data_IF_522098002074
#
_entry.id   IF_522098002074
#
_cell.length_a   1.000
_cell.length_b   1.000
_cell.length_c   1.000
_cell.angle_alpha   90.00
_cell.angle_beta   90.00
_cell.angle_gamma   90.00
#
_symmetry.space_group_name_H-M   'P 1'
#
loop_
_entity.id
_entity.type
_entity.pdbx_description
1 polymer ?
#
# COMPACT_ATOMS: atom_id res chain seq x y z
N UNK A 1 -0.52 4.54 -9.91
CA UNK A 1 -0.80 3.80 -8.90
C UNK A 1 0.31 2.88 -8.69
N UNK A 2 0.45 2.29 -9.75
CA UNK A 2 1.87 1.13 -9.41
C UNK A 2 2.95 2.15 -8.82
N UNK A 3 3.16 3.45 -9.22
CA UNK A 3 4.71 3.89 -8.27
C UNK A 3 4.34 4.29 -6.76
N UNK A 4 2.66 4.13 -6.29
CA UNK A 4 2.30 4.18 -4.73
C UNK A 4 3.19 2.99 -4.35
N UNK A 5 1.87 1.65 -4.94
CA UNK A 5 2.01 0.17 -4.41
C UNK A 5 3.97 -0.38 -4.24
N UNK A 6 4.32 0.35 -5.46
CA UNK A 6 6.04 -0.05 -5.13
C UNK A 6 6.69 0.88 -4.57
N UNK A 7 6.20 2.07 -4.00
CA UNK A 7 6.62 3.20 -3.11
C UNK A 7 6.44 2.22 -1.19
N UNK A 8 5.46 1.98 -1.11
CA UNK A 8 4.96 1.15 0.02
C UNK A 8 5.47 -0.19 0.14
N UNK A 9 6.29 -0.89 -1.12
CA UNK A 9 6.85 -2.06 -1.03
C UNK A 9 8.31 -1.74 -0.61
N UNK A 10 8.93 -0.37 -1.19
CA UNK A 10 10.52 0.37 -0.77
C UNK A 10 10.15 -0.20 0.90
N UNK A 11 9.16 0.48 1.37
CA UNK A 11 9.07 1.20 2.57
C UNK A 11 9.37 -0.33 3.36
N UNK A 12 8.52 -1.63 2.91
CA UNK A 12 8.71 -2.56 4.06
C UNK A 12 9.54 -3.46 3.35
N UNK A 13 10.15 -3.26 2.44
CA UNK A 13 11.41 -3.97 1.96
C UNK A 13 12.76 -3.56 2.90
N UNK A 14 12.85 -2.51 3.54
CA UNK A 14 13.98 -1.83 4.34
C UNK A 14 13.19 -2.25 5.71
N UNK A 15 11.91 -1.51 6.25
CA UNK A 15 12.02 -1.60 7.47
C UNK A 15 10.99 -3.16 7.91
N UNK A 16 10.79 -3.80 6.97
CA UNK A 16 10.27 -5.15 6.96
C UNK A 16 8.61 -5.47 6.82
N UNK A 17 7.87 -6.66 6.96
CA UNK A 17 6.84 -6.68 6.56
C UNK A 17 5.51 -6.01 7.96
N UNK A 18 4.65 -5.34 7.15
CA UNK A 18 3.55 -5.10 7.91
C UNK A 18 3.09 -5.65 9.05
N UNK A 19 2.95 -5.64 10.31
CA UNK A 19 3.21 -6.42 11.35
C UNK A 19 1.13 -5.87 11.97
N UNK A 20 0.63 -5.26 11.69
CA UNK A 20 -1.07 -4.86 11.45
C UNK A 20 -1.55 -4.12 10.29
N UNK A 21 -2.43 -4.74 10.18
CA UNK A 21 -4.05 -4.32 9.02
C UNK A 21 -4.79 -3.69 9.89
N UNK A 22 -5.06 -2.46 9.73
CA UNK A 22 -6.18 -1.81 9.73
C UNK A 22 -7.10 -1.32 8.79
N UNK A 23 -8.14 -1.86 9.53
CA UNK A 23 -9.52 -1.01 8.21
C UNK A 23 -10.08 0.11 9.10
N UNK A 24 -10.05 1.14 8.91
CA UNK A 24 -11.34 2.56 9.53
C UNK A 24 -12.22 3.05 8.57
N UNK A 25 -13.45 2.57 8.57
CA UNK A 25 -14.47 2.96 7.69
C UNK A 25 -15.47 4.01 8.57
N UNK A 26 -15.66 5.02 7.93
CA UNK A 26 -16.29 6.16 8.48
C UNK A 26 -17.65 5.56 9.14
N UNK A 27 -18.25 6.36 10.25
CA UNK A 27 -19.64 6.11 10.52
C UNK A 27 -20.48 7.57 10.30
N UNK A 28 -21.25 7.35 9.36
CA UNK A 28 -22.36 8.54 9.06
C UNK A 28 -23.22 8.79 10.30
N UNK A 29 -23.42 8.55 11.24
CA UNK A 29 -24.08 7.93 12.89
C UNK A 29 -23.12 9.21 14.02
N UNK A 30 -21.78 9.74 13.31
CA UNK A 30 -20.71 10.35 14.33
C UNK A 30 -21.58 11.91 14.79
N UNK A 31 -22.00 12.05 15.57
CA UNK A 31 -22.50 13.18 16.49
C UNK A 31 -22.41 14.76 15.65
N UNK A 32 -20.94 14.77 15.32
CA UNK A 32 -20.46 15.70 14.48
C UNK A 32 -21.10 16.02 13.01
N UNK A 33 -21.83 15.03 12.34
CA UNK A 33 -22.47 14.73 10.93
C UNK A 33 -23.85 15.24 11.78
N UNK A 34 -24.36 14.32 12.34
CA UNK A 34 -25.98 14.38 12.71
C UNK A 34 -26.17 15.27 13.36
N UNK A 35 -25.77 16.10 14.26
CA UNK A 35 -26.04 17.48 14.60
C UNK A 35 -25.92 18.65 13.85
N UNK A 36 -25.31 18.56 12.85
CA UNK A 36 -25.25 19.51 12.30
C UNK A 36 -25.78 19.37 10.87
N UNK A 37 -26.29 18.43 10.64
CA UNK A 37 -27.75 18.41 9.38
C UNK A 37 -28.66 18.73 9.56
N UNK A 38 -29.66 19.71 8.32
CA UNK A 38 -31.36 19.71 9.14
C UNK A 38 -31.71 19.07 8.83
N UNK A 39 -33.09 19.11 9.46
CA UNK A 39 -34.06 18.16 9.77
C UNK A 39 -34.11 17.12 8.65
N UNK A 40 -34.40 17.54 7.30
CA UNK A 40 -35.02 17.07 6.19
C UNK A 40 -33.44 16.51 5.57
N UNK A 41 -32.16 16.77 5.95
CA UNK A 41 -31.11 16.30 5.14
C UNK A 41 -30.60 14.90 5.82
N UNK A 42 -30.35 13.69 5.22
CA UNK A 42 -28.99 12.87 4.78
C UNK A 42 -27.55 12.97 4.61
N UNK A 43 -26.81 12.13 5.82
CA UNK A 43 -25.51 12.11 5.78
C UNK A 43 -24.69 11.84 3.77
N UNK A 44 -25.98 11.43 3.41
CA UNK A 44 -25.29 11.46 2.09
C UNK A 44 -25.83 12.26 1.32
N UNK A 45 -26.40 13.29 1.75
CA UNK A 45 -26.95 14.64 0.99
C UNK A 45 -25.79 15.50 1.16
N UNK A 46 -24.64 15.24 2.53
CA UNK A 46 -23.76 16.53 3.07
C UNK A 46 -22.47 15.78 2.59
N UNK A 47 -21.87 14.84 1.42
CA UNK A 47 -21.01 14.78 1.24
C UNK A 47 -19.53 15.07 2.37
N UNK A 48 -19.44 16.83 2.06
CA UNK A 48 -18.83 17.29 3.12
C UNK A 48 -18.33 17.53 4.25
N UNK A 49 -19.52 17.91 5.06
CA UNK A 49 -19.59 16.67 6.61
C UNK A 49 -19.10 15.62 6.89
N UNK A 50 -19.40 14.49 5.66
CA UNK A 50 -18.96 13.20 6.16
C UNK A 50 -16.69 13.11 5.90
N UNK A 51 -16.57 13.64 4.54
CA UNK A 51 -15.37 13.89 4.27
C UNK A 51 -14.76 14.62 5.18
N UNK A 52 -15.39 15.88 5.74
CA UNK A 52 -14.84 16.91 6.84
C UNK A 52 -13.76 15.64 7.96
N UNK A 53 -15.48 15.16 8.83
CA UNK A 53 -15.44 14.23 9.86
C UNK A 53 -14.07 13.14 9.66
N UNK A 54 -14.65 12.37 8.78
CA UNK A 54 -13.57 11.37 8.30
C UNK A 54 -12.12 11.61 8.47
N UNK A 55 -11.95 13.08 7.80
CA UNK A 55 -10.17 13.19 7.62
C UNK A 55 -9.60 13.19 9.45
N UNK A 56 -10.38 13.78 10.04
CA UNK A 56 -10.17 14.69 11.10
C UNK A 56 -9.65 13.64 11.90
N UNK A 57 -11.03 12.47 12.22
CA UNK A 57 -10.67 11.41 12.73
C UNK A 57 -9.71 10.26 12.18
N UNK A 58 -9.28 10.11 11.08
CA UNK A 58 -8.14 9.04 10.05
C UNK A 58 -7.01 9.92 10.98
N UNK A 59 -7.17 11.38 10.90
CA UNK A 59 -5.45 12.48 11.44
C UNK A 59 -5.63 12.03 13.28
N UNK A 60 -6.29 11.86 13.26
CA UNK A 60 -6.06 11.45 14.94
C UNK A 60 -5.98 9.91 15.02
N UNK A 61 -6.28 8.75 14.04
CA UNK A 61 -6.25 7.73 14.62
C UNK A 61 -5.05 7.18 14.31
N UNK A 62 -4.67 8.23 13.18
CA UNK A 62 -3.05 7.85 12.51
C UNK A 62 -1.88 7.87 13.62
N UNK A 63 -1.97 9.37 14.41
CA UNK A 63 -1.44 10.05 15.36
C UNK A 63 -1.76 9.05 16.78
N UNK A 64 -2.96 8.19 16.89
CA UNK A 64 -3.19 7.31 18.60
C UNK A 64 -1.98 5.85 17.54
N UNK A 65 -1.97 5.38 16.33
CA UNK A 65 -1.49 4.32 16.11
C UNK A 65 0.57 4.99 16.32
N UNK A 66 0.42 6.05 15.17
CA UNK A 66 2.14 6.15 14.75
C UNK A 66 2.46 6.63 15.91
N UNK A 67 2.19 7.79 16.34
CA UNK A 67 2.59 8.13 17.27
C UNK A 67 2.76 8.46 19.19
N UNK A 68 1.55 7.74 19.47
CA UNK A 68 1.10 7.36 20.73
C UNK A 68 1.24 5.75 21.26
N UNK A 69 1.07 5.43 20.07
CA UNK A 69 1.52 3.65 20.38
C UNK A 69 0.56 2.82 20.60
N UNK A 70 -1.08 3.34 20.57
CA UNK A 70 -1.88 2.76 21.36
C UNK A 70 -1.91 1.28 21.27
N UNK A 71 -1.72 0.97 19.83
CA UNK A 71 -1.35 -0.72 19.95
C UNK A 71 -0.06 -1.26 20.15
N UNK A 72 1.16 -0.38 19.44
CA UNK A 72 2.36 -0.49 19.95
C UNK A 72 3.18 0.20 19.12
N UNK A 73 4.32 0.23 19.55
CA UNK A 73 5.35 1.48 19.12
C UNK A 73 5.89 1.45 17.64
N UNK A 74 5.03 2.04 16.38
CA UNK A 74 5.46 1.50 14.96
C UNK A 74 7.00 2.25 14.48
N UNK A 75 7.71 1.60 14.08
CA UNK A 75 9.03 2.26 12.91
C UNK A 75 8.29 2.87 11.35
N UNK A 76 7.22 2.18 10.99
CA UNK A 76 7.04 2.54 9.50
C UNK A 76 5.57 2.02 9.50
N UNK A 77 4.74 3.11 8.25
CA UNK A 77 3.33 2.97 8.35
C UNK A 77 3.04 3.99 6.93
N UNK A 78 1.86 2.67 6.22
CA UNK A 78 1.54 3.34 4.75
C UNK A 78 0.00 3.05 4.84
N UNK A 79 -1.15 4.27 4.42
CA UNK A 79 -2.04 3.74 4.31
C UNK A 79 -2.67 4.53 2.83
N UNK A 80 -3.80 4.06 2.60
CA UNK A 80 -4.69 4.26 1.27
C UNK A 80 -6.16 4.49 1.89
N UNK A 81 -6.63 5.31 1.06
CA UNK A 81 -8.43 5.77 1.05
C UNK A 81 -9.08 5.05 0.44
N UNK A 82 -9.87 4.20 0.01
CA UNK A 82 -10.68 3.80 -1.08
C UNK A 82 -12.37 4.28 -0.98
N UNK A 83 -13.01 4.07 -2.17
CA UNK A 83 -14.28 5.06 -2.03
C UNK A 83 -14.63 3.42 -3.05
N UNK A 84 -15.49 3.13 -2.28
CA UNK A 84 -16.71 2.17 -3.15
C UNK A 84 -17.82 2.47 -3.61
N UNK A 85 -18.01 2.25 -4.64
CA UNK A 85 -19.39 2.25 -5.44
C UNK A 85 -20.48 2.37 -4.37
N UNK A 86 -20.27 1.52 -3.20
CA UNK A 86 -21.59 1.34 -2.38
C UNK A 86 -20.77 1.36 -1.11
N UNK A 87 -21.00 2.24 -0.08
CA UNK A 87 -20.13 1.92 0.59
C UNK A 87 -19.44 3.21 1.53
N UNK A 88 -19.39 3.10 2.53
CA UNK A 88 -18.85 4.34 3.20
C UNK A 88 -17.02 4.70 2.67
N UNK A 89 -16.49 5.69 2.82
CA UNK A 89 -15.19 6.11 2.68
C UNK A 89 -14.46 5.11 3.98
N UNK A 90 -13.11 4.41 3.54
CA UNK A 90 -12.47 3.41 4.77
C UNK A 90 -11.58 4.00 4.12
N UNK A 91 -10.01 3.69 5.23
CA UNK A 91 -9.06 3.79 4.88
C UNK A 91 -7.91 1.98 5.26
N UNK A 92 -7.05 1.71 4.82
CA UNK A 92 -6.51 0.89 4.85
C UNK A 92 -5.28 0.99 5.11
N UNK A 93 -4.82 0.74 6.20
CA UNK A 93 -3.78 1.13 7.03
C UNK A 93 -2.57 -0.06 7.21
N UNK A 94 -1.24 0.29 7.39
CA UNK A 94 -0.30 -0.89 7.39
C UNK A 94 0.83 -0.05 8.51
N UNK A 95 1.08 -1.23 9.80
CA UNK A 95 1.74 -0.89 10.39
C UNK A 95 2.96 -1.87 10.52
N UNK A 96 3.96 -1.46 9.98
CA UNK A 96 5.74 -1.87 10.55
C UNK A 96 5.48 -1.71 12.14
N UNK A 97 5.34 -2.58 12.57
CA UNK A 97 5.94 -2.20 14.58
C UNK A 97 7.89 -2.53 15.08
N UNK A 98 8.14 -1.27 16.24
CA UNK A 98 9.36 -2.07 16.48
C UNK A 98 9.53 -3.53 16.61
N UNK A 99 10.56 -3.77 16.35
CA UNK A 99 11.44 -5.50 16.68
C UNK A 99 10.58 -6.16 18.22
N UNK A 100 11.28 -5.19 19.44
CA UNK A 100 10.48 -5.36 20.97
C UNK A 100 8.94 -5.29 21.10
N UNK A 101 8.28 -4.73 20.05
CA UNK A 101 7.10 -4.13 19.61
C UNK A 101 6.25 -5.23 19.04
N UNK A 102 6.64 -6.03 18.47
CA UNK A 102 5.83 -7.57 17.55
C UNK A 102 5.30 -8.39 18.87
N UNK A 103 4.04 -8.70 17.79
CA UNK A 103 3.29 -9.39 18.52
C UNK A 103 3.66 -11.51 18.61
N UNK A 104 4.64 -11.63 19.70
CA UNK A 104 5.33 -12.85 19.67
C UNK A 104 4.36 -14.15 20.11
N UNK A 105 3.55 -13.66 21.03
CA UNK A 105 2.92 -14.73 21.78
C UNK A 105 1.24 -14.38 21.43
N UNK A 106 0.08 -15.39 21.75
CA UNK A 106 -1.50 -15.41 21.69
C UNK A 106 -1.30 -14.40 22.53
N UNK A 107 -1.30 -14.11 23.97
CA UNK A 107 -1.34 -13.69 24.99
C UNK A 107 -1.30 -11.59 24.63
N UNK A 108 0.19 -11.70 24.15
CA UNK A 108 0.18 -10.36 23.90
C UNK A 108 -0.95 -9.95 22.66
N UNK A 109 -1.35 -10.49 21.77
CA UNK A 109 -2.12 -10.60 20.76
C UNK A 109 -3.85 -10.31 21.19
N UNK A 110 -4.02 -10.77 22.45
CA UNK A 110 -5.06 -10.78 23.12
C UNK A 110 -5.52 -10.01 24.17
N UNK A 111 -4.48 -9.12 24.65
CA UNK A 111 -4.37 -8.23 25.27
C UNK A 111 -4.87 -6.46 24.17
N UNK A 112 -5.10 -6.86 22.50
CA UNK A 112 -4.81 -5.55 22.02
C UNK A 112 -5.90 -6.17 21.01
N UNK A 113 -6.36 -7.24 20.84
CA UNK A 113 -7.21 -7.48 20.26
C UNK A 113 -8.37 -8.94 20.54
N UNK A 114 -9.63 -8.15 20.11
CA UNK A 114 -10.68 -9.17 20.86
C UNK A 114 -11.66 -9.68 19.34
N UNK A 115 -12.25 -10.87 19.49
CA UNK A 115 -12.69 -11.08 18.61
C UNK A 115 -14.34 -12.00 18.88
N UNK A 116 -14.39 -11.23 20.61
CA UNK A 116 -15.97 -11.47 21.07
C UNK A 116 -16.87 -10.29 20.80
N UNK A 117 -17.56 -10.59 21.13
CA UNK A 117 -19.42 -9.90 21.96
C UNK A 117 -18.86 -9.31 22.98
N UNK A 118 -18.71 -8.10 23.61
CA UNK A 118 -18.49 -7.50 25.12
C UNK A 118 -19.59 -7.66 26.19
N UNK A 119 -19.51 -8.01 27.01
CA UNK A 119 -20.78 -7.96 28.08
C UNK A 119 -21.74 -6.62 27.66
N UNK A 120 -22.84 -6.98 27.52
CA UNK A 120 -24.10 -5.89 27.93
C UNK A 120 -24.74 -5.40 28.97
N UNK A 121 -23.96 -6.02 29.94
CA UNK A 121 -24.43 -4.99 31.04
C UNK A 121 -22.62 -4.26 31.55
N UNK A 122 -21.43 -4.69 31.51
CA UNK A 122 -20.04 -4.39 32.20
C UNK A 122 -19.71 -3.46 31.19
N UNK A 123 -20.14 -3.82 29.40
CA UNK A 123 -19.58 -2.74 28.58
C UNK A 123 -20.80 -2.38 27.56
N UNK A 124 -21.97 -1.64 28.00
CA UNK A 124 -22.97 -1.30 27.23
C UNK A 124 -22.48 -1.08 26.29
N UNK A 125 -21.59 -0.05 25.85
CA UNK A 125 -21.36 1.27 24.66
C UNK A 125 -20.10 0.56 24.08
N UNK A 126 -19.76 -0.49 25.18
CA UNK A 126 -18.90 -1.29 23.57
C UNK A 126 -19.55 -2.73 22.88
N UNK A 127 -20.14 -3.34 23.69
CA UNK A 127 -21.38 -3.69 23.46
C UNK A 127 -22.29 -3.22 21.80
N UNK A 128 -22.65 -2.00 21.89
CA UNK A 128 -23.72 -1.69 21.01
C UNK A 128 -22.85 -1.56 19.63
N UNK A 129 -21.45 -0.68 20.10
CA UNK A 129 -20.81 -0.17 19.26
C UNK A 129 -20.33 -1.62 18.41
N UNK A 130 -19.96 -3.02 19.14
CA UNK A 130 -19.66 -3.82 18.32
C UNK A 130 -20.54 -4.79 17.81
N UNK A 131 -21.91 -4.90 18.10
CA UNK A 131 -23.32 -5.35 17.64
C UNK A 131 -23.64 -4.58 16.30
N UNK A 132 -23.24 -3.08 16.31
CA UNK A 132 -23.71 -2.19 15.28
C UNK A 132 -22.79 -2.29 14.36
N UNK A 133 -21.75 -2.44 14.33
CA UNK A 133 -20.22 -2.22 13.69
C UNK A 133 -19.16 -3.16 13.13
N UNK A 134 -19.28 -4.03 13.81
CA UNK A 134 -18.31 -5.29 14.00
C UNK A 134 -18.86 -6.44 13.80
N UNK A 135 -20.13 -6.69 13.94
CA UNK A 135 -20.46 -7.98 13.52
C UNK A 135 -20.86 -8.12 12.29
N UNK A 136 -20.26 -9.45 11.22
CA UNK A 136 -20.95 -9.94 10.06
C UNK A 136 -21.93 -10.12 9.76
N UNK A 137 -22.88 -9.48 8.83
CA UNK A 137 -24.08 -9.73 8.60
C UNK A 137 -24.28 -11.14 7.96
N UNK A 138 -25.75 -11.66 8.43
CA UNK A 138 -25.89 -13.03 7.83
C UNK A 138 -25.23 -13.14 6.47
N UNK A 139 -25.31 -14.39 5.62
CA UNK A 139 -24.21 -14.82 4.45
C UNK A 139 -24.49 -16.38 4.17
N UNK A 140 -24.04 -16.89 3.17
CA UNK A 140 -24.35 -17.84 2.64
C UNK A 140 -25.61 -18.28 2.84
N UNK A 141 -25.89 -19.91 3.08
CA UNK A 141 -27.20 -20.64 3.09
C UNK A 141 -28.42 -19.43 4.02
N UNK A 142 -27.82 -18.44 4.70
CA UNK A 142 -28.62 -17.76 5.27
C UNK A 142 -29.11 -16.80 4.75
N UNK A 143 -28.12 -16.24 3.56
CA UNK A 143 -28.58 -15.31 2.69
C UNK A 143 -27.47 -15.37 1.33
N UNK A 144 -27.84 -15.91 0.77
CA UNK A 144 -27.77 -16.46 -0.49
C UNK A 144 -27.17 -15.38 -1.40
N UNK A 145 -27.46 -13.77 -1.20
CA UNK A 145 -27.77 -12.90 -1.67
C UNK A 145 -26.78 -11.98 -1.10
N UNK A 146 -25.69 -12.39 -0.33
CA UNK A 146 -24.75 -11.44 0.28
C UNK A 146 -23.73 -11.09 -0.80
N UNK A 147 -23.35 -10.06 -1.13
CA UNK A 147 -22.16 -9.22 -1.93
C UNK A 147 -20.89 -9.94 -1.51
N UNK A 148 -21.02 -10.93 -0.22
CA UNK A 148 -19.36 -11.35 0.41
C UNK A 148 -19.31 -12.58 -0.20
N UNK A 149 -20.27 -13.27 -0.79
CA UNK A 149 -20.50 -14.57 -1.75
C UNK A 149 -19.71 -14.71 -2.77
N UNK A 150 -18.47 -15.84 -3.10
CA UNK A 150 -17.82 -16.18 -3.91
C UNK A 150 -18.03 -18.03 -4.21
N UNK A 151 -18.48 -18.40 -5.25
CA UNK A 151 -18.45 -20.07 -5.05
C UNK A 151 -19.27 -20.50 -3.84
N UNK A 152 -20.37 -19.61 -3.57
CA UNK A 152 -21.03 -20.15 -2.39
C UNK A 152 -20.50 -19.80 -0.92
N UNK A 153 -19.42 -19.84 -1.46
CA UNK A 153 -18.42 -19.20 -0.01
C UNK A 153 -18.28 -18.21 0.68
N UNK A 154 -18.12 -18.13 1.77
CA UNK A 154 -18.00 -16.27 2.18
C UNK A 154 -16.66 -16.04 1.99
N UNK A 155 -16.26 -14.77 0.90
CA UNK A 155 -14.75 -14.68 0.95
C UNK A 155 -14.12 -13.93 2.42
N UNK A 156 -14.89 -13.72 3.28
CA UNK A 156 -14.21 -13.16 4.27
C UNK A 156 -13.99 -14.40 5.71
N UNK A 157 -14.13 -15.77 4.80
CA UNK A 157 -14.58 -16.95 5.86
C UNK A 157 -15.09 -17.32 7.11
N UNK A 158 -16.46 -16.37 7.02
CA UNK A 158 -16.96 -15.98 8.26
C UNK A 158 -18.71 -16.96 7.85
N UNK A 159 -19.06 -17.57 8.89
CA UNK A 159 -18.48 -17.71 10.26
C UNK A 159 -17.51 -18.23 10.79
N UNK A 160 -16.58 -17.67 11.44
CA UNK A 160 -15.14 -18.57 12.17
C UNK A 160 -15.85 -19.69 12.97
N UNK A 161 -15.00 -20.73 13.54
CA UNK A 161 -14.69 -21.18 14.51
C UNK A 161 -14.36 -21.06 15.78
N UNK A 162 -14.91 -21.07 16.33
CA UNK A 162 -15.05 -21.31 18.16
C UNK A 162 -13.81 -22.05 18.60
N UNK A 163 -13.13 -20.96 19.61
CA UNK A 163 -11.94 -21.49 20.23
C UNK A 163 -11.60 -20.64 21.35
N UNK A 164 -11.39 -21.68 22.08
CA UNK A 164 -10.80 -21.39 23.86
C UNK A 164 -9.32 -20.98 23.90
N UNK A 165 -8.48 -20.77 22.99
CA UNK A 165 -7.65 -19.74 22.84
C UNK A 165 -6.82 -19.23 21.78
N UNK A 166 -6.29 -18.04 21.09
CA UNK A 166 -5.69 -17.74 20.22
C UNK A 166 -4.25 -18.43 19.27
N UNK A 167 -4.71 -18.80 18.53
CA UNK A 167 -3.14 -19.63 17.76
C UNK A 167 -2.60 -18.84 16.70
N UNK A 168 -1.17 -19.00 16.97
CA UNK A 168 -0.44 -18.54 15.77
C UNK A 168 -0.80 -19.17 14.36
N UNK A 169 -1.08 -18.58 13.56
CA UNK A 169 -1.30 -19.18 12.22
C UNK A 169 -0.21 -18.99 10.98
N UNK A 170 0.43 -20.10 10.58
CA UNK A 170 1.72 -19.99 9.44
C UNK A 170 1.37 -19.29 8.61
N UNK A 171 0.25 -19.95 8.33
CA UNK A 171 -0.08 -19.11 6.52
C UNK A 171 -1.48 -18.04 6.76
N UNK A 172 -1.56 -17.47 7.58
CA UNK A 172 -2.20 -15.97 7.19
C UNK A 172 -2.27 -15.27 8.53
N UNK A 173 -3.85 -14.97 8.83
CA UNK A 173 -3.85 -14.16 10.17
C UNK A 173 -3.86 -14.88 11.27
N UNK A 174 -3.46 -14.71 12.88
CA UNK A 174 -3.87 -15.24 14.12
C UNK A 174 -5.04 -16.08 13.79
N UNK A 175 -5.48 -17.28 14.51
CA UNK A 175 -7.36 -17.81 14.58
C UNK A 175 -7.12 -17.38 16.15
N UNK A 176 -7.97 -16.19 16.10
CA UNK A 176 -8.44 -15.05 17.40
C UNK A 176 -9.20 -16.36 18.17
N UNK A 177 -9.45 -16.75 19.51
CA UNK A 177 -10.27 -16.36 20.64
C UNK A 177 -11.73 -16.03 20.70
N UNK A 178 -12.28 -17.04 20.76
CA UNK A 178 -13.94 -17.10 20.46
C UNK A 178 -14.30 -17.87 21.32
N UNK A 179 -15.04 -17.39 22.38
CA UNK A 179 -15.59 -18.20 23.30
C UNK A 179 -17.88 -18.81 22.51
N UNK A 180 -18.07 -19.76 22.69
CA UNK A 180 -19.63 -19.63 22.67
C UNK A 180 -20.41 -19.08 24.14
N UNK A 181 -21.20 -18.87 23.76
CA UNK A 181 -22.28 -18.12 24.66
C UNK A 181 -22.90 -16.68 24.30
N UNK A 182 -22.22 -15.50 23.96
CA UNK A 182 -22.74 -14.42 23.99
C UNK A 182 -23.30 -14.40 22.49
N UNK A 183 -24.43 -13.78 22.67
CA UNK A 183 -25.27 -13.27 21.12
C UNK A 183 -25.65 -11.63 21.31
N UNK A 184 -25.94 -11.41 19.73
CA UNK A 184 -26.22 -10.13 19.39
C UNK A 184 -27.14 -9.99 18.36
N UNK A 185 -28.14 -9.69 18.74
CA UNK A 185 -29.39 -9.53 17.62
C UNK A 185 -28.54 -8.40 16.17
N UNK A 186 -28.09 -8.76 15.31
CA UNK A 186 -27.94 -7.70 13.67
C UNK A 186 -28.70 -8.02 12.71
N UNK A 187 -29.02 -7.26 12.10
CA UNK A 187 -30.07 -7.74 11.05
C UNK A 187 -31.22 -8.30 11.23
N UNK A 188 -31.87 -8.33 12.09
CA UNK A 188 -33.07 -9.75 12.44
C UNK A 188 -32.78 -10.94 12.80
N UNK A 189 -31.43 -11.22 13.24
CA UNK A 189 -30.75 -12.50 13.52
C UNK A 189 -30.16 -12.26 14.72
N UNK A 190 -30.03 -13.57 15.53
CA UNK A 190 -29.07 -13.78 16.72
C UNK A 190 -28.39 -14.16 16.35
N UNK A 191 -27.13 -13.84 16.49
CA UNK A 191 -25.50 -13.55 15.83
C UNK A 191 -24.60 -13.90 17.34
N UNK A 192 -23.74 -14.97 16.83
CA UNK A 192 -22.82 -15.05 17.92
C UNK A 192 -21.20 -14.94 17.92
N UNK A 193 -20.19 -14.85 18.72
CA UNK A 193 -19.28 -14.69 18.57
C UNK A 193 -18.22 -15.19 17.22
N UNK A 194 -18.69 -16.26 16.38
CA UNK A 194 -18.09 -16.23 15.29
C UNK A 194 -18.50 -15.48 13.83
N UNK A 195 -19.32 -14.59 14.48
CA UNK A 195 -19.13 -13.47 13.17
C UNK A 195 -18.55 -11.71 13.74
N UNK A 196 -17.50 -12.24 14.98
CA UNK A 196 -17.26 -10.89 15.16
C UNK A 196 -15.99 -10.65 14.51
N UNK A 197 -15.82 -9.29 13.33
CA UNK A 197 -14.55 -8.93 13.34
C UNK A 197 -13.73 -8.58 14.10
N UNK A 198 -12.42 -9.01 13.96
CA UNK A 198 -11.70 -8.42 15.25
C UNK A 198 -11.50 -7.17 15.11
N UNK A 199 -11.04 -6.55 16.53
CA UNK A 199 -11.18 -5.06 17.00
C UNK A 199 -10.37 -4.84 18.22
N UNK A 200 -9.98 -3.44 18.25
CA UNK A 200 -9.05 -3.11 19.61
C UNK A 200 -10.45 -2.02 20.50
N UNK A 201 -10.94 -2.93 21.84
CA UNK A 201 -11.58 -1.80 22.23
C UNK A 201 -11.29 -0.69 22.41
N UNK A 202 -10.41 -0.08 23.14
CA UNK A 202 -9.80 1.46 23.03
C UNK A 202 -10.34 2.20 21.78
N UNK A 203 -10.07 1.82 20.51
CA UNK A 203 -10.30 2.57 19.34
C UNK A 203 -11.59 2.47 19.01
N UNK A 204 -12.27 1.80 19.32
CA UNK A 204 -13.71 1.43 19.26
C UNK A 204 -14.25 2.44 19.82
N UNK A 205 -14.27 2.75 21.33
CA UNK A 205 -14.81 3.69 22.64
C UNK A 205 -14.29 5.02 21.82
N UNK A 206 -13.41 5.14 20.91
CA UNK A 206 -12.97 6.43 20.74
C UNK A 206 -13.44 6.83 19.90
N UNK A 207 -13.72 5.61 18.86
CA UNK A 207 -13.93 6.45 17.27
C UNK A 207 -15.15 6.00 16.93
N UNK A 208 -15.86 5.18 17.40
CA UNK A 208 -17.42 5.20 17.43
C UNK A 208 -17.49 4.63 16.11
N UNK A 209 -16.75 3.67 15.10
CA UNK A 209 -17.19 3.12 13.86
C UNK A 209 -16.98 1.52 13.53
N UNK A 210 -16.22 1.49 12.42
CA UNK A 210 -16.18 0.40 11.94
C UNK A 210 -14.49 -0.01 11.86
N UNK A 211 -13.61 -0.46 13.05
CA UNK A 211 -12.19 -0.64 13.08
C UNK A 211 -12.27 -2.21 13.22
N UNK A 212 -11.59 -2.26 12.08
CA UNK A 212 -10.98 -3.82 11.79
C UNK A 212 -9.46 -3.89 12.56
N UNK A 213 -8.94 -4.54 13.03
CA UNK A 213 -7.64 -4.68 13.85
C UNK A 213 -7.09 -6.10 13.51
N UNK A 214 -6.58 -6.23 12.21
CA UNK A 214 -5.82 -7.94 11.88
C UNK A 214 -4.17 -8.04 12.35
N UNK A 215 -3.66 -8.89 13.01
CA UNK A 215 -2.38 -9.16 13.64
C UNK A 215 -1.69 -9.67 12.18
N UNK A 216 -0.69 -9.20 11.68
CA UNK A 216 -0.17 -9.72 10.32
C UNK A 216 0.70 -10.86 10.67
N UNK A 217 1.25 -12.19 10.52
CA UNK A 217 2.20 -13.17 10.82
C UNK A 217 2.57 -13.88 9.64
N UNK A 218 2.10 -13.12 8.62
CA UNK A 218 2.28 -13.54 7.24
C UNK A 218 2.68 -13.38 6.28
N UNK A 219 3.73 -14.00 5.03
CA UNK A 219 3.91 -13.41 4.05
C UNK A 219 2.42 -12.74 3.08
N UNK A 220 1.80 -14.14 3.08
CA UNK A 220 -0.01 -14.41 2.58
C UNK A 220 -0.51 -13.29 2.99
N UNK A 221 -0.83 -13.20 4.37
CA UNK A 221 -1.44 -11.79 4.90
C UNK A 221 -0.95 -10.47 4.08
N UNK A 222 0.49 -10.47 4.23
CA UNK A 222 1.37 -9.64 3.47
C UNK A 222 0.69 -9.12 1.88
N UNK A 223 0.58 -10.43 0.75
CA UNK A 223 -0.46 -10.24 -0.29
C UNK A 223 -1.17 -9.92 -0.56
N UNK A 224 -2.49 -10.48 0.52
CA UNK A 224 -3.39 -9.95 0.88
C UNK A 224 -3.89 -8.40 0.62
N UNK A 225 -2.92 -7.82 1.69
CA UNK A 225 -2.82 -6.13 2.01
C UNK A 225 -2.25 -5.72 0.34
N UNK A 226 -1.27 -6.22 -0.03
CA UNK A 226 -0.97 -5.36 -1.42
C UNK A 226 -2.03 -5.51 -2.21
N UNK A 227 -2.91 -6.01 -2.50
CA UNK A 227 -4.33 -5.46 -3.66
C UNK A 227 -4.68 -4.90 -2.72
N UNK A 228 -5.21 -4.68 -1.98
CA UNK A 228 -5.69 -2.97 -1.07
C UNK A 228 -5.00 -1.97 -1.56
N UNK A 229 -3.31 -2.03 -1.44
CA UNK A 229 -2.82 -0.63 -1.52
C UNK A 229 -3.00 -0.50 -3.47
N UNK A 230 -2.67 -1.60 -4.44
CA UNK A 230 -2.57 -1.40 -5.44
C UNK A 230 -3.98 -1.08 -6.17
N UNK A 231 -4.92 -1.61 -5.71
CA UNK A 231 -6.40 -1.54 -6.17
C UNK A 231 -6.98 -0.20 -6.95
N UNK A 232 -6.84 -0.23 -8.22
CA UNK A 232 -7.80 0.15 -9.41
C UNK A 232 -8.93 1.23 -8.88
N UNK A 233 -9.14 2.43 -9.12
CA UNK A 233 -10.06 2.85 -9.28
C UNK A 233 -11.27 2.07 -9.82
N UNK A 234 -12.57 2.31 -9.56
CA UNK A 234 -13.83 1.63 -9.33
C UNK A 234 -14.09 2.41 -11.24
N UNK A 235 -14.17 1.77 -11.81
CA UNK A 235 -14.90 1.76 -13.79
C UNK A 235 -15.91 1.55 -13.50
N UNK A 236 -16.50 2.25 -15.11
CA UNK A 236 -17.87 2.14 -15.22
C UNK A 236 -17.55 2.32 -16.79
N UNK A 237 -18.16 0.89 -17.50
CA UNK A 237 -18.31 0.44 -19.02
C UNK A 237 -19.41 1.09 -19.37
N UNK A 238 -19.62 1.97 -20.31
CA UNK A 238 -20.77 2.60 -20.96
C UNK A 238 -20.96 2.52 -22.35
N UNK A 239 -22.49 2.39 -23.09
CA UNK A 239 -22.25 1.87 -24.14
C UNK A 239 -23.36 3.15 -24.66
N UNK A 240 -23.17 4.04 -25.61
CA UNK A 240 -23.49 4.74 -26.25
C UNK A 240 -24.27 4.78 -27.31
N UNK A 241 -25.63 3.88 -26.82
CA UNK A 241 -26.53 3.70 -28.31
C UNK A 241 -26.93 5.31 -28.74
N UNK A 242 -26.46 5.46 -29.70
CA UNK A 242 -26.93 6.89 -30.90
C UNK A 242 -27.68 5.87 -32.12
N UNK A 243 -28.51 5.80 -32.62
CA UNK A 243 -29.53 5.13 -33.33
C UNK A 243 -28.63 4.75 -34.68
N UNK A 244 -29.31 3.47 -35.47
CA UNK A 244 -28.69 2.50 -36.24
C UNK A 244 -27.13 1.96 -35.89
N UNK A 245 -26.98 1.08 -35.17
CA UNK A 245 -25.63 0.32 -34.65
C UNK A 245 -25.02 0.11 -36.33
N UNK A 246 -23.86 1.11 -36.52
CA UNK A 246 -22.23 0.27 -36.58
C UNK A 246 -22.11 -0.26 -36.19
N UNK A 247 -21.19 -1.18 -36.09
CA UNK A 247 -21.06 -2.61 -35.21
C UNK A 247 -19.84 -1.71 -35.32
N UNK A 248 -19.23 -0.73 -34.23
CA UNK A 248 -17.49 -0.80 -33.67
C UNK A 248 -17.56 -0.52 -32.78
N UNK A 249 -16.62 -1.11 -32.05
CA UNK A 249 -16.16 -1.40 -30.40
C UNK A 249 -15.74 -0.17 -29.98
N UNK A 250 -14.63 0.48 -30.54
CA UNK A 250 -13.91 1.67 -30.10
C UNK A 250 -15.34 3.24 -30.26
N UNK A 251 -15.70 3.50 -30.78
CA UNK A 251 -17.31 4.30 -30.55
C UNK A 251 -18.40 4.04 -29.33
N UNK A 252 -18.82 2.58 -29.42
CA UNK A 252 -19.74 2.73 -28.73
C UNK A 252 -19.62 2.14 -27.08
N UNK A 253 -18.34 2.34 -26.85
CA UNK A 253 -18.32 1.96 -25.19
C UNK A 253 -17.54 3.16 -24.70
N UNK A 254 -17.36 3.71 -23.55
CA UNK A 254 -16.67 4.11 -22.71
C UNK A 254 -16.27 3.66 -21.26
N UNK A 255 -14.99 3.15 -21.75
CA UNK A 255 -14.30 2.86 -20.34
C UNK A 255 -13.92 4.19 -19.57
N UNK A 256 -15.01 4.52 -17.93
CA UNK A 256 -14.54 5.62 -17.35
C UNK A 256 -14.53 5.52 -16.07
N UNK A 257 -13.37 6.25 -15.64
CA UNK A 257 -13.85 6.47 -14.21
C UNK A 257 -14.77 7.23 -13.27
N UNK A 258 -15.19 5.97 -12.28
CA UNK A 258 -16.30 6.58 -11.59
C UNK A 258 -15.67 7.15 -10.47
N UNK A 259 -16.65 8.55 -9.93
CA UNK A 259 -16.30 9.39 -8.90
C UNK A 259 -17.40 9.39 -8.33
N UNK A 260 -17.39 9.13 -6.78
CA UNK A 260 -18.63 9.49 -6.09
C UNK A 260 -18.61 10.63 -5.38
N UNK A 261 -19.52 11.01 -5.06
CA UNK A 261 -19.40 12.59 -4.10
C UNK A 261 -18.35 12.50 -3.18
N UNK A 262 -18.41 11.48 -2.20
CA UNK A 262 -17.64 11.83 -1.08
C UNK A 262 -16.52 11.60 -1.68
N UNK A 263 -15.74 11.30 -2.88
CA UNK A 263 -14.37 11.15 -3.36
C UNK A 263 -14.05 12.56 -3.81
N UNK A 264 -14.77 12.99 -5.07
CA UNK A 264 -15.04 14.09 -5.78
C UNK A 264 -14.93 15.35 -4.67
N UNK A 265 -15.60 14.95 -3.49
CA UNK A 265 -15.49 16.40 -2.01
C UNK A 265 -13.81 15.88 -1.52
N UNK A 266 -13.51 14.72 -1.45
CA UNK A 266 -12.28 14.81 -0.61
C UNK A 266 -11.00 15.10 -1.16
N UNK A 267 -11.14 15.54 -3.17
CA UNK A 267 -10.07 16.13 -3.71
C UNK A 267 -10.44 17.41 -3.60
N UNK A 268 -11.53 17.95 -3.44
CA UNK A 268 -12.30 19.37 -3.30
C UNK A 268 -11.01 19.96 -2.21
N UNK A 269 -11.59 19.20 -0.84
CA UNK A 269 -10.88 19.91 0.15
C UNK A 269 -9.49 19.04 0.05
N UNK A 270 -8.68 19.70 -0.98
CA UNK A 270 -7.21 18.84 -1.29
C UNK A 270 -6.33 17.95 -0.39
N UNK A 271 -7.35 16.36 0.60
CA UNK A 271 -7.04 15.81 1.02
C UNK A 271 -6.36 14.61 0.42
N UNK A 272 -5.18 14.16 0.40
CA UNK A 272 -4.07 13.26 -0.09
C UNK A 272 -4.91 11.63 0.19
N UNK A 273 -4.92 10.84 -1.13
CA UNK A 273 -5.30 9.67 -0.52
C UNK A 273 -4.98 9.10 -0.20
N UNK A 274 -3.83 8.70 -0.28
CA UNK A 274 -2.50 8.25 0.05
C UNK A 274 -1.68 8.27 1.32
N UNK A 275 -1.04 8.32 1.91
CA UNK A 275 0.50 8.68 2.67
C UNK A 275 0.99 7.56 3.55
N UNK A 276 2.28 7.74 3.71
CA UNK A 276 3.45 7.40 4.39
C UNK A 276 4.20 7.66 5.82
N UNK A 277 4.67 7.33 6.47
CA UNK A 277 5.41 7.69 7.25
C UNK A 277 7.07 8.02 6.59
N UNK A 278 7.38 7.91 5.25
CA UNK A 278 8.47 7.67 4.83
C UNK A 278 8.53 8.67 3.57
N UNK A 279 9.60 9.61 3.24
CA UNK A 279 9.36 10.19 1.77
C UNK A 279 10.38 9.32 1.15
N UNK A 280 9.74 8.64 -0.11
CA UNK A 280 10.61 7.86 -1.24
C UNK A 280 11.23 8.58 -2.17
N UNK A 281 12.35 8.37 -2.30
CA UNK A 281 13.25 9.18 -3.26
C UNK A 281 13.23 8.12 -4.61
N UNK A 282 12.82 8.00 -5.50
CA UNK A 282 12.65 7.50 -6.66
C UNK A 282 13.67 7.79 -7.85
N UNK A 283 15.09 7.15 -7.74
CA UNK A 283 16.68 7.24 -8.62
C UNK A 283 16.04 6.73 -9.91
N UNK A 284 16.20 7.63 -10.81
CA UNK A 284 16.12 7.25 -12.32
C UNK A 284 17.27 6.01 -12.61
N UNK A 285 16.86 5.33 -13.86
CA UNK A 285 17.93 4.43 -14.34
C UNK A 285 17.64 4.77 -15.76
N UNK A 286 18.64 5.04 -16.54
CA UNK A 286 18.90 5.13 -18.47
C UNK A 286 20.43 4.63 -18.47
N UNK A 287 20.29 4.77 -19.85
CA UNK A 287 20.93 5.23 -20.43
C UNK A 287 21.68 6.56 -21.29
N UNK A 288 23.40 6.36 -21.52
CA UNK A 288 23.01 7.69 -21.78
C UNK A 288 22.23 8.64 -22.93
N UNK A 289 21.83 9.69 -22.83
CA UNK A 289 21.25 10.44 -23.86
C UNK A 289 19.84 9.92 -24.01
N UNK A 290 19.57 8.56 -23.13
CA UNK A 290 17.90 8.32 -23.02
C UNK A 290 17.55 8.74 -21.63
N UNK A 291 17.52 9.70 -20.86
CA UNK A 291 16.76 10.09 -19.75
C UNK A 291 15.38 10.99 -20.39
N UNK A 292 14.23 10.51 -18.99
CA UNK A 292 13.36 10.67 -19.22
C UNK A 292 12.89 12.34 -19.18
N UNK A 293 12.20 12.76 -20.20
CA UNK A 293 12.07 14.41 -20.29
C UNK A 293 10.27 14.51 -20.32
N UNK A 294 9.88 15.56 -19.52
CA UNK A 294 8.46 16.09 -19.42
C UNK A 294 8.77 17.05 -19.99
N UNK A 295 7.68 17.41 -20.67
CA UNK A 295 7.21 18.63 -21.66
C UNK A 295 5.85 19.10 -22.03
N UNK A 296 5.69 20.10 -22.22
CA UNK A 296 4.03 20.30 -22.08
C UNK A 296 3.93 20.34 -24.05
N UNK A 297 2.83 19.80 -24.54
CA UNK A 297 1.74 19.90 -26.03
C UNK A 297 2.57 21.29 -26.34
N UNK A 298 3.58 21.04 -27.91
CA UNK A 298 3.99 22.68 -28.35
C UNK A 298 4.79 23.12 -27.81
N UNK A 299 5.82 22.50 -26.21
CA UNK A 299 7.05 22.87 -26.10
C UNK A 299 7.90 21.68 -26.32
N UNK A 300 7.99 20.58 -26.62
CA UNK A 300 8.78 19.62 -27.30
C UNK A 300 10.49 19.92 -27.25
N UNK A 301 10.65 20.89 -27.73
CA UNK A 301 12.07 21.55 -28.59
C UNK A 301 12.90 22.18 -27.42
N UNK A 302 11.80 23.34 -26.52
CA UNK A 302 12.37 23.72 -25.41
C UNK A 302 12.86 22.54 -24.65
N UNK A 303 11.88 21.79 -24.30
CA UNK A 303 12.55 20.71 -23.01
C UNK A 303 13.09 19.95 -23.10
N UNK A 304 13.26 19.14 -24.32
CA UNK A 304 14.57 18.52 -25.36
C UNK A 304 15.95 19.45 -24.59
N UNK A 305 16.10 21.07 -25.48
CA UNK A 305 17.21 22.15 -25.18
C UNK A 305 17.44 22.18 -23.89
N UNK A 306 16.32 22.61 -22.45
CA UNK A 306 16.29 22.44 -21.29
C UNK A 306 16.89 20.99 -20.94
N UNK A 307 16.52 20.02 -21.21
CA UNK A 307 17.45 19.01 -20.44
C UNK A 307 18.82 18.20 -21.24
N UNK A 308 18.91 19.11 -22.45
CA UNK A 308 20.67 18.83 -23.07
C UNK A 308 21.36 18.87 -21.61
N UNK A 309 21.13 19.97 -21.22
CA UNK A 309 21.97 20.85 -20.15
C UNK A 309 21.45 20.65 -18.37
N UNK A 310 20.39 19.88 -18.04
CA UNK A 310 20.12 19.09 -17.13
C UNK A 310 21.23 18.65 -17.04
N UNK A 311 21.25 18.13 -15.44
CA UNK A 311 22.01 16.38 -14.91
C UNK A 311 20.92 16.01 -14.36
N UNK A 312 20.55 13.94 -14.70
CA UNK A 312 19.98 13.91 -13.73
C UNK A 312 20.48 13.10 -12.31
N UNK A 313 20.05 12.63 -11.65
CA UNK A 313 20.37 12.05 -10.24
C UNK A 313 21.64 10.91 -10.61
N UNK A 314 21.13 10.41 -11.29
CA UNK A 314 21.99 8.99 -12.10
C UNK A 314 23.48 9.82 -12.62
N UNK A 315 23.70 10.69 -13.07
CA UNK A 315 24.55 11.71 -13.48
C UNK A 315 25.65 12.75 -12.79
N UNK A 316 24.25 12.97 -11.83
CA UNK A 316 25.21 14.26 -11.02
C UNK A 316 26.14 13.03 -9.61
N UNK A 317 25.46 11.53 -9.84
CA UNK A 317 25.55 10.95 -8.72
C UNK A 317 27.17 9.97 -9.41
N UNK A 318 27.20 10.02 -10.49
CA UNK A 318 29.01 9.80 -11.21
C UNK A 318 29.91 10.65 -11.15
N UNK A 319 29.20 12.45 -11.24
CA UNK A 319 30.21 13.22 -10.94
C UNK A 319 30.55 13.67 -9.27
N UNK A 320 29.39 13.05 -8.61
CA UNK A 320 29.94 13.53 -7.00
C UNK A 320 31.41 12.31 -6.67
N UNK A 321 31.28 10.53 -7.11
CA UNK A 321 32.34 10.06 -7.11
C UNK A 321 33.49 10.43 -8.53
N UNK A 322 33.59 11.29 -9.08
CA UNK A 322 34.74 11.63 -9.26
C UNK A 322 35.29 12.65 -8.12
N UNK A 323 34.91 13.24 -7.77
CA UNK A 323 34.85 14.75 -6.58
C UNK A 323 35.37 14.51 -5.08
N UNK A 324 34.49 13.52 -4.77
CA UNK A 324 34.49 12.75 -3.42
C UNK A 324 34.79 11.61 -3.23
N UNK A 325 35.63 11.28 -2.30
CA UNK A 325 35.85 9.89 -1.96
C UNK A 325 35.29 9.09 -1.12
N UNK A 326 34.34 10.21 -0.01
CA UNK A 326 33.39 9.00 0.97
C UNK A 326 31.95 8.67 0.09
N UNK A 327 31.74 9.35 -1.33
CA UNK A 327 30.82 8.94 -2.09
C UNK A 327 31.07 7.58 -2.77
N UNK A 328 32.58 7.58 -2.76
CA UNK A 328 32.91 6.29 -3.72
C UNK A 328 32.70 4.97 -2.67
N UNK A 329 32.28 4.88 -2.04
CA UNK A 329 32.31 3.84 -0.67
C UNK A 329 30.74 3.59 -0.88
N UNK A 330 29.70 4.43 -1.68
CA UNK A 330 28.22 4.00 -1.06
C UNK A 330 27.44 3.88 -2.65
N UNK A 331 26.43 2.98 -2.66
CA UNK A 331 25.70 2.53 -3.62
C UNK A 331 25.13 3.50 -3.86
N UNK A 332 24.63 3.83 -5.50
CA UNK A 332 23.68 5.02 -5.77
C UNK A 332 22.06 4.62 -5.05
N UNK A 333 21.72 3.58 -4.36
CA UNK A 333 20.78 3.44 -3.29
C UNK A 333 20.85 4.49 -2.14
N UNK A 334 22.34 4.25 -1.68
CA UNK A 334 22.75 4.70 -0.14
C UNK A 334 22.77 6.53 -0.39
N UNK A 335 23.33 7.01 -1.36
CA UNK A 335 23.08 8.57 -1.52
C UNK A 335 22.33 8.79 -1.07
N UNK A 336 20.95 9.41 -1.65
CA UNK A 336 19.86 9.55 -0.95
C UNK A 336 20.01 9.95 0.93
N UNK A 337 20.82 8.97 1.56
CA UNK A 337 20.67 8.84 2.69
C UNK A 337 22.19 9.94 3.09
N UNK A 338 22.77 10.07 2.41
CA UNK A 338 24.08 11.24 2.79
C UNK A 338 24.35 12.08 1.88
N UNK A 339 23.18 12.23 1.50
CA UNK A 339 23.52 13.65 0.22
C UNK A 339 21.90 13.75 -0.54
N UNK A 340 21.74 15.10 -0.36
CA UNK A 340 20.36 16.08 -0.64
C UNK A 340 20.83 16.71 -2.34
N UNK A 341 20.07 15.80 -3.14
CA UNK A 341 19.88 16.52 -4.43
C UNK A 341 19.32 17.63 -4.68
N UNK A 342 20.31 18.94 -4.99
CA UNK A 342 19.41 20.15 -5.05
C UNK A 342 20.19 20.64 -6.30
N UNK A 343 19.29 21.74 -6.88
CA UNK A 343 19.83 22.37 -7.84
C UNK A 343 20.98 21.27 -9.19
N UNK A 344 20.05 19.87 -9.24
CA UNK A 344 20.83 19.15 -9.96
C UNK A 344 22.26 18.92 -9.87
N UNK A 345 22.69 18.77 -8.40
CA UNK A 345 23.52 18.15 -8.08
C UNK A 345 23.79 17.40 -6.67
N UNK A 346 24.10 16.40 -6.03
CA UNK A 346 24.64 15.85 -4.63
C UNK A 346 25.31 16.82 -3.96
N UNK A 347 24.94 16.98 -2.75
CA UNK A 347 25.33 18.15 -1.43
C UNK A 347 25.26 17.08 -0.44
N UNK A 348 26.41 17.35 0.45
CA UNK A 348 26.44 16.28 1.58
C UNK A 348 25.12 16.63 2.78
N UNK A 349 24.35 16.05 2.76
CA UNK A 349 23.34 16.00 3.95
C UNK A 349 23.77 16.35 5.02
N UNK A 350 22.79 17.28 5.68
CA UNK A 350 23.11 17.71 6.83
C UNK A 350 21.90 16.69 8.08
N UNK A 351 20.70 17.07 7.88
CA UNK A 351 19.22 16.45 8.69
C UNK A 351 18.42 15.66 7.27
N UNK A 352 17.84 14.59 8.45
CA UNK A 352 16.81 13.94 7.92
C UNK A 352 16.67 12.61 6.76
N UNK A 353 18.35 12.36 7.10
CA UNK A 353 18.49 10.94 5.85
C UNK A 353 16.94 9.81 6.73
N UNK A 354 17.48 9.92 7.95
CA UNK A 354 16.59 8.58 8.65
C UNK A 354 15.05 8.74 8.47
N UNK A 355 14.47 10.00 7.23
CA UNK A 355 13.37 10.08 6.96
C UNK A 355 12.64 9.73 5.82
N UNK A 356 13.64 9.07 5.39
CA UNK A 356 13.96 8.55 3.73
C UNK A 356 13.88 7.24 3.11
N UNK A 357 13.20 6.81 2.24
CA UNK A 357 13.67 5.36 1.87
C UNK A 357 14.25 6.13 0.03
N UNK A 358 15.23 5.48 -0.38
CA UNK A 358 15.60 5.37 -1.96
C UNK A 358 14.74 4.14 -2.44
N UNK A 359 14.87 4.65 -3.67
CA UNK A 359 14.51 3.07 -4.59
C UNK A 359 14.75 3.79 -6.12
N UNK A 360 15.24 2.60 -6.40
CA UNK A 360 15.50 2.58 -8.57
C UNK A 360 13.76 2.40 -8.76
N UNK A 361 13.69 2.99 -9.82
CA UNK A 361 12.41 2.72 -10.82
C UNK A 361 12.46 1.68 -11.52
N UNK A 362 11.33 0.46 -11.05
CA UNK A 362 11.13 -1.16 -11.63
C UNK A 362 11.68 -0.73 -13.01
N UNK A 363 12.46 -1.48 -13.32
CA UNK A 363 12.73 -1.70 -14.91
C UNK A 363 12.13 -3.18 -15.48
N UNK A 364 11.38 -3.12 -16.70
CA UNK A 364 11.39 -4.10 -17.23
C UNK A 364 12.38 -5.34 -17.47
N UNK A 365 11.75 -6.31 -16.95
CA UNK A 365 12.49 -7.51 -17.57
C UNK A 365 13.46 -8.17 -18.65
N UNK A 366 12.18 -7.55 -20.01
CA UNK A 366 12.38 -7.56 -21.13
C UNK A 366 13.24 -6.62 -21.99
N UNK A 367 13.19 -5.24 -21.65
CA UNK A 367 14.11 -4.22 -21.56
C UNK A 367 15.81 -4.96 -20.88
N UNK A 368 16.28 -5.55 -21.31
CA UNK A 368 17.51 -6.93 -20.77
C UNK A 368 18.60 -5.35 -20.60
N UNK A 369 18.92 -4.92 -21.50
CA UNK A 369 20.24 -4.28 -20.86
C UNK A 369 19.91 -3.13 -19.79
N UNK A 370 18.73 -2.66 -19.65
CA UNK A 370 18.57 -1.65 -18.18
C UNK A 370 18.11 -2.12 -17.36
N UNK A 371 17.60 -3.71 -17.67
CA UNK A 371 17.65 -4.52 -16.34
C UNK A 371 18.98 -4.93 -15.86
N UNK A 372 20.08 -5.31 -16.68
CA UNK A 372 21.51 -5.46 -16.00
C UNK A 372 22.10 -4.10 -15.66
N UNK A 373 21.78 -3.09 -16.55
CA UNK A 373 22.20 -1.69 -15.88
C UNK A 373 21.77 -1.64 -14.31
N UNK A 374 20.14 -1.58 -14.02
CA UNK A 374 20.01 -1.56 -12.53
C UNK A 374 20.26 -2.42 -11.73
N UNK A 375 20.96 -4.00 -12.27
CA UNK A 375 21.81 -4.62 -11.26
C UNK A 375 22.85 -4.39 -10.45
N UNK A 376 23.54 -3.99 -11.96
CA UNK A 376 25.34 -2.91 -11.75
C UNK A 376 25.72 -2.14 -10.58
N UNK A 377 23.52 -0.65 -10.90
CA UNK A 377 23.78 0.20 -9.96
C UNK A 377 23.54 -0.07 -8.72
N UNK A 378 22.98 -1.50 -8.55
CA UNK A 378 22.62 -1.89 -6.83
C UNK A 378 24.11 -2.47 -6.05
N UNK A 379 25.08 -3.18 -6.79
CA UNK A 379 26.21 -3.70 -6.42
C UNK A 379 27.18 -3.46 -6.79
N UNK A 380 27.85 -2.22 -7.82
CA UNK A 380 28.76 -1.36 -7.96
C UNK A 380 28.70 0.47 -7.31
N UNK A 381 29.71 0.19 -6.00
CA UNK A 381 29.79 1.51 -5.68
C UNK A 381 30.60 2.33 -6.07
N UNK A 382 30.40 3.82 -6.03
CA UNK A 382 31.62 4.61 -6.59
C UNK A 382 31.48 4.54 -8.26
N UNK A 383 30.96 4.52 -8.69
CA UNK A 383 30.55 4.25 -10.41
C UNK A 383 31.05 5.93 -10.83
N UNK A 384 32.02 6.01 -11.78
CA UNK A 384 32.13 7.68 -12.13
C UNK A 384 31.84 7.83 -13.14
N UNK A 385 30.79 6.74 -14.05
CA UNK A 385 30.71 7.14 -15.93
C UNK A 385 29.86 5.75 -15.88
N UNK A 386 29.22 5.96 -16.91
CA UNK A 386 28.37 4.59 -17.45
C UNK A 386 29.25 3.48 -17.96
N UNK A 387 30.62 4.04 -18.39
CA UNK A 387 31.69 3.55 -19.10
C UNK A 387 32.59 2.36 -17.47
N UNK A 388 32.39 3.07 -16.54
CA UNK A 388 32.90 2.38 -15.42
C UNK A 388 31.82 0.83 -14.95
N UNK A 389 30.31 1.50 -14.98
CA UNK A 389 29.86 -0.16 -14.31
C UNK A 389 29.98 -0.79 -15.71
N UNK A 390 30.80 -0.67 -16.57
CA UNK A 390 30.52 -2.11 -17.68
C UNK A 390 32.45 -2.24 -17.60
N UNK A 391 33.02 -2.00 -16.78
CA UNK A 391 34.08 -2.23 -16.22
C UNK A 391 34.54 -2.89 -15.37
N UNK A 392 35.10 -4.39 -15.79
CA UNK A 392 35.53 -5.29 -14.35
C UNK A 392 37.11 -5.63 -14.53
N UNK A 393 37.68 -6.16 -13.56
CA UNK A 393 39.35 -6.33 -13.69
C UNK A 393 40.08 -6.30 -15.07
N UNK A 394 40.04 -4.32 -15.23
CA UNK A 394 40.38 -3.66 -15.80
C UNK A 394 39.84 -3.43 -17.82
N UNK A 395 38.80 -4.09 -17.39
CA UNK A 395 38.57 -5.10 -18.92
C UNK A 395 36.90 -4.39 -18.86
N UNK A 396 36.94 -3.69 -20.39
CA UNK A 396 35.49 -2.40 -20.80
C UNK A 396 34.69 -3.93 -21.55
N UNK A 397 33.79 -3.95 -20.69
CA UNK A 397 32.55 -4.67 -22.05
C UNK A 397 31.88 -4.22 -22.74
N UNK A 398 31.07 -4.31 -23.97
CA UNK A 398 30.40 -3.80 -24.55
C UNK A 398 28.95 -3.86 -24.13
N UNK A 399 28.65 -4.63 -23.14
CA UNK A 399 26.65 -4.70 -22.88
C UNK A 399 26.88 -4.56 -20.97
N UNK A 400 25.68 -4.25 -20.26
CA UNK A 400 25.43 -4.25 -18.99
C UNK A 400 25.37 -5.57 -18.75
N UNK A 401 25.03 -6.37 -19.66
CA UNK A 401 24.66 -8.02 -19.47
C UNK A 401 26.36 -8.30 -19.11
N UNK A 402 27.12 -8.20 -20.08
CA UNK A 402 28.47 -9.10 -19.85
C UNK A 402 29.50 -8.58 -18.54
N UNK A 403 29.42 -7.47 -18.47
CA UNK A 403 29.88 -6.41 -17.15
C UNK A 403 29.17 -6.94 -15.45
N UNK A 404 27.66 -7.46 -15.72
CA UNK A 404 27.07 -8.02 -15.00
C UNK A 404 27.71 -9.88 -14.42
N UNK A 405 27.63 -10.08 -15.82
CA UNK A 405 28.11 -11.65 -15.78
C UNK A 405 29.55 -11.85 -15.34
N UNK A 406 30.44 -11.09 -15.45
CA UNK A 406 31.73 -11.34 -15.12
C UNK A 406 32.18 -10.77 -13.65
N UNK A 407 31.00 -10.05 -13.13
CA UNK A 407 31.02 -10.07 -11.60
C UNK A 407 30.44 -10.77 -10.84
N UNK A 408 30.06 -11.97 -11.43
CA UNK A 408 29.34 -12.75 -10.84
C UNK A 408 27.86 -12.61 -10.16
N UNK A 409 27.34 -11.54 -10.36
CA UNK A 409 25.81 -11.24 -10.34
C UNK A 409 24.95 -12.20 -10.95
N UNK A 410 25.20 -12.64 -11.93
CA UNK A 410 24.47 -14.04 -12.71
C UNK A 410 24.95 -15.35 -12.54
N UNK A 411 24.49 -16.31 -12.27
CA UNK A 411 24.49 -17.23 -11.28
C UNK A 411 24.90 -18.09 -13.14
N UNK A 412 23.60 -17.92 -14.02
CA UNK A 412 23.83 -18.37 -15.70
C UNK A 412 22.97 -18.02 -16.17
N UNK A 413 23.12 -17.92 -17.67
CA UNK A 413 22.02 -17.13 -19.15
C UNK A 413 20.42 -17.54 -18.33
N UNK A 414 20.13 -18.64 -17.46
CA UNK A 414 19.02 -19.24 -17.06
C UNK A 414 18.57 -18.35 -16.36
N UNK A 415 18.62 -17.43 -15.37
CA UNK A 415 18.42 -16.88 -14.18
C UNK A 415 17.04 -15.92 -14.84
N UNK A 416 17.61 -15.61 -16.11
CA UNK A 416 16.40 -14.23 -16.75
C UNK A 416 15.71 -15.22 -17.18
N UNK A 417 15.56 -16.75 -17.76
CA UNK A 417 14.10 -17.28 -17.87
C UNK A 417 13.54 -17.96 -17.02
N UNK A 418 14.21 -18.07 -15.55
CA UNK A 418 13.52 -18.21 -14.40
C UNK A 418 13.19 -17.39 -13.52
N UNK A 419 13.59 -16.27 -13.61
CA UNK A 419 12.50 -14.74 -13.18
C UNK A 419 11.49 -14.81 -14.24
N UNK A 420 11.64 -15.04 -15.70
CA UNK A 420 10.31 -14.93 -17.04
C UNK A 420 9.71 -15.98 -16.73
N UNK A 421 10.01 -17.30 -15.75
CA UNK A 421 9.04 -18.37 -15.59
C UNK A 421 8.09 -18.45 -14.81
N UNK A 422 9.00 -17.81 -13.50
CA UNK A 422 7.97 -17.07 -12.44
C UNK A 422 7.07 -16.12 -12.84
N UNK A 423 7.46 -15.26 -14.10
CA UNK A 423 6.55 -14.47 -13.97
C UNK A 423 5.49 -14.51 -14.76
N UNK A 424 5.50 -15.47 -15.87
CA UNK A 424 4.41 -16.79 -16.51
C UNK A 424 3.56 -17.73 -15.78
N UNK A 425 4.45 -18.35 -15.02
CA UNK A 425 3.38 -19.70 -14.06
C UNK A 425 2.29 -19.13 -13.67
N UNK A 426 0.89 -18.87 -14.08
CA UNK A 426 -0.06 -19.16 -12.90
C UNK A 426 -0.55 -18.12 -11.72
N UNK A 427 0.64 -17.06 -11.75
CA UNK A 427 0.42 -16.05 -10.51
C UNK A 427 -0.17 -14.71 -11.11
N UNK A 428 -1.00 -14.28 -10.10
CA UNK A 428 -1.94 -13.00 -10.34
C UNK A 428 -1.19 -11.99 -10.52
N UNK A 429 -1.27 -10.91 -10.98
CA UNK A 429 -0.67 -9.73 -11.43
C UNK A 429 0.39 -9.34 -10.73
N UNK A 430 -0.61 -9.06 -9.20
CA UNK A 430 0.35 -9.24 -7.90
C UNK A 430 1.52 -9.63 -7.32
N UNK A 431 1.60 -10.88 -7.89
CA UNK A 431 3.06 -11.74 -7.88
C UNK A 431 4.10 -11.17 -7.97
N UNK A 432 4.06 -11.55 -9.47
CA UNK A 432 4.90 -10.43 -10.31
C UNK A 432 5.35 -9.37 -9.86
N UNK A 433 4.85 -8.52 -8.95
CA UNK A 433 5.34 -7.26 -8.17
C UNK A 433 6.09 -7.17 -7.30
N UNK A 434 5.43 -8.83 -6.25
CA UNK A 434 6.35 -8.36 -5.09
C UNK A 434 7.80 -8.99 -5.26
N UNK A 435 7.92 -9.89 -6.63
CA UNK A 435 9.68 -10.34 -7.14
C UNK A 435 10.39 -9.76 -7.67
N UNK A 436 9.67 -8.79 -8.56
CA UNK A 436 10.36 -7.42 -9.27
C UNK A 436 10.76 -6.33 -8.19
N UNK A 437 10.27 -6.05 -6.89
CA UNK A 437 10.48 -5.19 -6.37
C UNK A 437 11.34 -5.93 -4.82
N UNK A 438 11.62 -7.20 -4.52
CA UNK A 438 12.74 -7.36 -3.76
C UNK A 438 13.44 -7.99 -4.95
N UNK A 439 14.25 -7.83 -5.44
CA UNK A 439 15.07 -7.96 -6.66
C UNK A 439 15.35 -6.53 -7.03
#
# INVERSE_FOLDING_TARGET
MRERCADAMSIFGKYGAPDLFITFTANPKWPEITENLRPSEHTTDRPDFLMRVFNLKLKSLMDDLAVHGVLRKSIAHVYTIEFQKRGLPHAHILIVLRADDKFLTSEHIDKFVCAEIPSSIENPRLYEIVANCLMHGPCGIENPRAPCLEASQCKKMLPREFRTETTMNVSGYPLYHRRPGDTAFVRGREMDNRFVVPYNPYLLLKYNAHINVEVCTSLRAVKYIYNYICKGFDCANMVLTAGQVQYNEIPNYIDARYVSAPEAMWRLIGSHMHDRSYAVMRLPVHFPNQKRVTFKDGHEEEALEAARSRQTMLESWFQLNQSYPDAQTLLYTDIPYNYVYDRNNWKRRKRGGNKIVARMYVVNVKDAERFYLRMLLLHVPGAASFKFLRMVDNVIYDTFKQAAFHRHLLNSDEERDHCLHLSNAKSTTSDLRLYSVLL
#
